data_IF_993922766706
#
_entry.id   IF_993922766706
#
_cell.length_a   1.000
_cell.length_b   1.000
_cell.length_c   1.000
_cell.angle_alpha   90.00
_cell.angle_beta   90.00
_cell.angle_gamma   90.00
#
_symmetry.space_group_name_H-M   'P 1'
#
loop_
_entity.id
_entity.type
_entity.pdbx_description
1 polymer ?
#
# COMPACT_ATOMS: atom_id res chain seq x y z
N UNK A 1 19.94 1.82 20.89
CA UNK A 1 18.85 1.45 20.76
C UNK A 1 17.58 1.94 21.27
N UNK A 2 16.38 1.99 20.04
CA UNK A 2 15.38 2.81 20.17
C UNK A 2 14.43 1.85 21.35
N UNK A 3 13.23 2.33 21.04
CA UNK A 3 11.73 1.74 21.51
C UNK A 3 11.55 0.35 21.62
N UNK A 4 11.60 -0.39 22.65
CA UNK A 4 11.34 -2.01 22.90
C UNK A 4 12.59 -2.77 22.40
N UNK A 5 13.90 -1.81 23.05
CA UNK A 5 15.20 -2.21 23.08
C UNK A 5 15.56 -2.99 20.79
N UNK A 6 14.89 -1.96 19.90
CA UNK A 6 14.85 -2.53 18.70
C UNK A 6 15.93 -1.54 18.19
N UNK A 7 16.52 -1.86 17.19
CA UNK A 7 17.22 -1.11 16.23
C UNK A 7 17.17 0.25 15.66
N UNK A 8 17.46 1.49 15.83
CA UNK A 8 17.39 2.92 14.65
C UNK A 8 18.40 2.96 13.59
N UNK A 9 17.83 2.57 12.61
CA UNK A 9 18.58 2.75 11.74
C UNK A 9 18.81 4.44 10.79
N UNK A 10 20.05 4.50 10.40
CA UNK A 10 19.77 6.17 9.68
C UNK A 10 20.87 5.59 8.10
N UNK A 11 20.13 6.28 6.90
CA UNK A 11 21.02 6.17 5.80
C UNK A 11 21.20 7.15 5.00
N UNK A 12 22.02 7.93 4.81
CA UNK A 12 22.84 8.82 3.78
C UNK A 12 23.19 8.58 2.39
N UNK A 13 23.07 7.49 1.90
CA UNK A 13 22.96 6.97 0.41
C UNK A 13 22.59 5.89 0.54
N UNK A 14 22.10 5.81 -1.43
CA UNK A 14 21.38 4.35 -1.77
C UNK A 14 21.27 2.84 -0.77
N UNK A 15 20.15 3.16 -0.58
CA UNK A 15 20.16 1.32 0.27
C UNK A 15 18.94 0.45 -0.04
N UNK A 16 19.38 -0.54 -0.11
CA UNK A 16 18.49 -1.80 -0.45
C UNK A 16 18.13 -2.55 0.95
N UNK A 17 16.85 -2.56 2.14
CA UNK A 17 16.34 -2.82 3.42
C UNK A 17 15.60 -3.36 3.27
N UNK A 18 15.51 -4.74 3.41
CA UNK A 18 14.60 -5.92 3.78
C UNK A 18 14.64 -6.64 4.63
N UNK A 19 13.28 -6.89 5.40
CA UNK A 19 12.92 -7.85 6.40
C UNK A 19 13.40 -7.56 7.87
N UNK A 20 13.27 -6.01 8.32
CA UNK A 20 13.65 -5.85 9.76
C UNK A 20 12.48 -5.36 10.50
N UNK A 21 12.70 -5.54 11.46
CA UNK A 21 11.58 -4.67 12.91
C UNK A 21 13.07 -3.84 13.42
N UNK A 22 12.33 -2.49 12.94
CA UNK A 22 13.41 -1.02 13.86
C UNK A 22 12.21 -0.42 14.35
N UNK A 23 12.73 0.38 15.66
CA UNK A 23 12.24 1.78 16.40
C UNK A 23 12.04 2.65 15.80
N UNK A 24 12.61 2.99 14.69
CA UNK A 24 12.57 3.80 13.88
C UNK A 24 13.78 3.57 12.54
N UNK A 25 13.71 4.62 11.39
CA UNK A 25 13.92 3.98 10.03
C UNK A 25 14.19 5.44 9.55
N UNK A 26 15.54 6.10 9.27
CA UNK A 26 15.18 7.39 8.75
C UNK A 26 16.17 6.88 7.81
N UNK A 27 15.89 7.59 6.36
CA UNK A 27 16.72 7.93 5.11
C UNK A 27 16.59 10.03 4.80
N UNK A 28 18.29 9.97 4.28
CA UNK A 28 18.11 11.38 4.55
C UNK A 28 19.62 11.47 2.98
N UNK A 29 18.90 12.15 1.99
CA UNK A 29 19.59 12.14 1.19
C UNK A 29 19.76 10.77 0.39
N UNK A 30 18.88 9.43 0.46
CA UNK A 30 18.87 8.88 0.39
C UNK A 30 19.01 7.90 -1.19
N UNK A 31 18.71 8.62 -2.26
CA UNK A 31 18.38 8.65 -3.45
C UNK A 31 18.33 6.72 -4.02
N UNK A 32 17.20 6.71 -4.76
CA UNK A 32 17.20 5.57 -5.14
C UNK A 32 17.51 4.59 -4.14
N UNK A 33 16.61 4.10 -3.16
CA UNK A 33 16.41 3.05 -1.94
C UNK A 33 15.32 2.13 -2.71
N UNK A 34 15.71 1.26 -1.97
CA UNK A 34 14.34 -0.11 -2.01
C UNK A 34 14.09 -0.21 -0.34
N UNK A 35 13.27 -0.13 -0.18
CA UNK A 35 12.60 -0.61 1.22
C UNK A 35 11.67 -0.91 0.83
N UNK A 36 11.48 -2.78 1.61
CA UNK A 36 10.63 -3.48 1.67
C UNK A 36 10.50 -5.00 2.98
N UNK A 37 9.20 -4.83 3.33
CA UNK A 37 8.66 -5.71 3.98
C UNK A 37 9.89 -5.43 5.48
N UNK A 38 9.62 -4.16 6.09
CA UNK A 38 10.15 -3.31 7.09
C UNK A 38 8.71 -3.22 8.22
N UNK A 39 9.34 -3.58 9.67
CA UNK A 39 8.31 -3.43 10.70
C UNK A 39 8.90 -2.31 11.33
N UNK A 40 7.87 -0.63 11.69
CA UNK A 40 8.49 0.15 12.14
C UNK A 40 7.47 -0.07 13.78
N UNK A 41 7.79 -0.40 15.29
CA UNK A 41 7.31 -0.04 15.65
C UNK A 41 7.65 0.73 16.75
N UNK A 42 6.51 1.58 17.29
CA UNK A 42 7.03 2.87 18.63
C UNK A 42 7.15 1.95 19.85
N UNK A 43 7.44 3.06 20.59
CA UNK A 43 6.87 2.81 22.32
C UNK A 43 5.37 2.22 22.66
N UNK A 44 5.18 1.38 23.17
CA UNK A 44 3.69 1.44 23.87
C UNK A 44 3.27 2.85 24.70
N UNK A 45 4.34 3.50 25.39
CA UNK A 45 4.36 4.64 26.38
C UNK A 45 4.36 5.90 25.26
N UNK A 46 5.22 6.04 24.26
CA UNK A 46 5.89 7.18 23.58
C UNK A 46 5.92 6.86 22.06
N UNK A 47 4.97 7.64 21.43
CA UNK A 47 4.20 7.27 20.22
C UNK A 47 5.87 8.76 19.34
N UNK A 48 6.68 8.35 19.13
CA UNK A 48 7.37 9.15 19.09
C UNK A 48 8.60 9.17 17.77
N UNK A 49 8.47 7.53 17.06
CA UNK A 49 9.46 6.79 16.11
C UNK A 49 8.17 7.61 14.54
N UNK A 50 8.73 7.17 13.74
CA UNK A 50 8.25 6.48 12.55
C UNK A 50 9.13 6.11 11.43
N UNK A 51 8.50 6.26 9.66
CA UNK A 51 9.46 6.23 9.19
C UNK A 51 9.57 7.31 7.90
N UNK A 52 11.17 8.02 8.55
CA UNK A 52 11.46 9.50 8.15
C UNK A 52 12.13 9.34 6.51
N UNK A 53 11.48 10.09 5.67
CA UNK A 53 12.04 9.65 4.57
C UNK A 53 12.39 11.28 3.83
N UNK A 54 13.84 11.85 3.46
CA UNK A 54 13.93 13.53 4.22
C UNK A 54 14.94 13.68 3.00
N UNK A 55 14.41 14.31 1.98
CA UNK A 55 15.13 14.57 0.67
C UNK A 55 15.84 13.44 -0.05
N UNK A 56 14.73 12.47 -0.46
CA UNK A 56 15.04 11.31 -0.78
C UNK A 56 14.39 10.93 -1.72
N UNK A 57 14.30 10.97 -3.36
CA UNK A 57 13.68 10.43 -4.32
C UNK A 57 14.16 9.18 -4.92
N UNK A 58 13.45 9.03 -6.06
CA UNK A 58 13.39 8.36 -7.01
C UNK A 58 13.35 6.57 -6.42
N UNK A 59 12.81 6.82 -5.17
CA UNK A 59 12.96 5.32 -3.86
C UNK A 59 11.55 4.98 -4.57
N UNK A 60 11.65 2.96 -3.80
CA UNK A 60 10.53 2.44 -3.77
C UNK A 60 10.64 2.11 -2.28
N UNK A 61 9.16 2.03 -1.85
CA UNK A 61 8.76 1.74 -0.45
C UNK A 61 7.61 0.83 -0.44
N UNK A 62 8.00 -0.35 -0.09
CA UNK A 62 6.76 -1.30 -0.21
C UNK A 62 6.81 -2.27 0.76
N UNK A 63 5.36 -2.66 1.22
CA UNK A 63 5.65 -3.39 2.72
C UNK A 63 5.54 -3.14 3.72
N UNK A 64 5.86 -1.94 3.94
CA UNK A 64 6.22 -1.09 5.21
C UNK A 64 4.88 -1.07 5.91
N UNK A 65 5.20 -1.87 7.61
CA UNK A 65 4.40 -1.32 8.16
C UNK A 65 4.71 -0.80 9.47
N UNK A 66 4.28 0.72 9.15
CA UNK A 66 4.58 1.92 10.49
C UNK A 66 3.35 2.44 11.18
N UNK A 67 3.29 1.48 12.49
CA UNK A 67 2.15 1.33 12.85
C UNK A 67 2.70 1.53 14.65
N UNK A 68 1.54 2.62 15.36
CA UNK A 68 1.93 3.28 16.59
C UNK A 68 2.62 4.01 16.73
N UNK A 69 3.14 5.10 15.76
CA UNK A 69 4.06 5.80 16.41
C UNK A 69 3.45 7.38 15.91
N UNK A 70 4.51 8.64 15.78
CA UNK A 70 3.90 10.00 15.90
C UNK A 70 3.27 10.26 14.81
N UNK A 71 4.35 9.79 13.73
CA UNK A 71 4.07 9.25 12.27
C UNK A 71 4.05 8.54 11.90
N UNK A 72 3.32 7.69 10.75
CA UNK A 72 3.62 6.42 10.22
C UNK A 72 4.83 6.82 9.26
N UNK A 73 4.36 7.30 8.22
CA UNK A 73 5.27 7.78 6.64
C UNK A 73 5.35 9.13 6.88
N UNK A 74 6.37 9.74 7.38
CA UNK A 74 6.76 11.05 7.10
C UNK A 74 7.96 11.60 5.46
N UNK A 75 7.53 11.85 4.82
CA UNK A 75 8.05 12.69 3.62
C UNK A 75 8.58 13.97 3.79
N UNK A 76 9.96 14.37 3.39
CA UNK A 76 9.79 15.96 3.59
C UNK A 76 11.09 16.51 2.31
N UNK A 77 10.38 17.14 1.65
CA UNK A 77 11.28 17.20 -0.01
C UNK A 77 11.39 16.50 -0.52
N UNK A 78 10.73 15.70 -0.61
CA UNK A 78 10.82 13.97 -1.28
C UNK A 78 10.04 13.54 -2.54
N UNK A 79 10.83 13.40 -3.41
CA UNK A 79 10.11 13.69 -4.75
C UNK A 79 10.06 11.97 -5.52
N UNK A 80 9.28 11.86 -6.74
CA UNK A 80 9.30 10.54 -7.41
C UNK A 80 9.44 9.57 -7.25
N UNK A 81 9.08 9.33 -5.86
CA UNK A 81 8.84 7.53 -4.66
C UNK A 81 7.65 7.02 -5.12
N UNK A 82 7.79 6.00 -5.28
CA UNK A 82 6.67 4.85 -4.93
C UNK A 82 6.33 4.47 -3.93
N UNK A 83 5.07 4.19 -3.20
CA UNK A 83 4.90 3.74 -1.81
C UNK A 83 3.50 2.86 -2.33
N UNK A 84 3.76 1.42 -1.86
CA UNK A 84 2.93 0.33 -2.78
C UNK A 84 2.97 -0.80 -1.63
N UNK A 85 1.34 -1.03 -1.10
CA UNK A 85 1.41 -1.97 -0.08
C UNK A 85 1.93 -1.43 1.45
N UNK A 86 1.70 -0.41 1.77
CA UNK A 86 2.13 0.47 2.86
C UNK A 86 0.98 0.38 4.29
N UNK A 87 1.19 -0.03 5.63
CA UNK A 87 0.31 0.31 6.81
C UNK A 87 0.94 1.07 7.31
N UNK A 88 0.16 2.31 7.49
CA UNK A 88 0.31 3.29 8.60
C UNK A 88 -0.48 3.59 9.40
N UNK A 89 -0.85 2.79 10.47
CA UNK A 89 -2.14 2.53 11.47
C UNK A 89 -2.27 3.28 12.80
N UNK A 90 -3.38 3.31 13.20
CA UNK A 90 -3.03 3.74 15.29
C UNK A 90 -1.76 4.96 15.47
N UNK A 91 -1.36 5.55 14.36
CA UNK A 91 -0.35 6.41 14.58
C UNK A 91 -1.27 8.01 15.51
N UNK A 92 -0.33 8.51 16.00
CA UNK A 92 -0.66 9.40 16.86
C UNK A 92 -0.97 10.72 16.25
N UNK A 93 -0.41 10.90 15.14
CA UNK A 93 -0.92 12.14 14.08
C UNK A 93 -1.40 11.52 12.45
N UNK A 94 -0.44 11.89 11.58
CA UNK A 94 -1.14 11.63 10.46
C UNK A 94 -0.53 10.35 10.49
N UNK A 95 -1.12 9.25 9.21
CA UNK A 95 -0.81 7.78 9.07
C UNK A 95 0.54 8.05 7.85
N UNK A 96 -0.08 8.41 6.80
CA UNK A 96 1.18 9.04 5.54
C UNK A 96 1.12 10.60 5.47
N UNK A 97 2.23 11.19 5.92
CA UNK A 97 2.35 12.69 5.34
C UNK A 97 3.27 13.50 4.40
N UNK A 98 3.09 13.28 3.35
CA UNK A 98 3.58 14.19 2.07
C UNK A 98 3.97 15.66 2.89
N UNK A 99 5.00 16.46 2.85
CA UNK A 99 5.38 17.40 3.64
C UNK A 99 6.70 18.48 2.31
N UNK A 100 5.98 19.88 2.11
CA UNK A 100 7.12 20.67 1.79
C UNK A 100 7.89 20.00 0.31
N UNK A 101 6.87 20.45 -0.86
CA UNK A 101 7.34 19.94 -2.08
C UNK A 101 8.24 18.66 -2.43
N UNK A 102 7.30 17.59 -1.36
CA UNK A 102 7.14 16.44 -1.96
C UNK A 102 6.67 15.70 -2.83
N UNK A 103 6.87 16.17 -4.50
CA UNK A 103 6.10 15.88 -5.67
C UNK A 103 6.07 14.63 -6.19
N UNK A 104 5.29 14.31 -7.21
CA UNK A 104 5.19 13.74 -8.09
C UNK A 104 5.67 12.03 -7.64
N UNK A 105 4.83 11.95 -6.40
CA UNK A 105 4.56 10.55 -5.89
C UNK A 105 3.77 9.53 -6.21
N UNK A 106 4.27 8.24 -6.13
CA UNK A 106 2.83 7.44 -6.65
C UNK A 106 2.65 6.55 -5.20
N UNK A 107 1.06 6.62 -4.72
CA UNK A 107 0.38 6.04 -3.53
C UNK A 107 -0.44 5.16 -4.15
N UNK A 108 -0.25 3.78 -3.58
CA UNK A 108 -1.44 2.89 -4.23
C UNK A 108 -1.52 1.68 -3.30
N UNK A 109 -2.73 1.03 -3.18
CA UNK A 109 -2.60 -0.09 -2.13
C UNK A 109 -2.02 0.47 -0.48
N UNK A 110 -2.03 1.33 -0.41
CA UNK A 110 -1.74 1.88 1.18
C UNK A 110 -3.00 1.91 2.15
N UNK A 111 -3.04 1.17 3.32
CA UNK A 111 -3.58 1.43 4.32
C UNK A 111 -3.11 2.14 4.81
N UNK A 112 -4.13 3.29 5.64
CA UNK A 112 -3.89 4.34 6.71
C UNK A 112 -5.16 4.32 7.86
N UNK A 113 -5.25 3.91 8.33
CA UNK A 113 -6.23 3.60 9.82
C UNK A 113 -5.84 4.48 11.19
N UNK A 114 -7.10 4.64 12.09
CA UNK A 114 -7.14 5.16 12.98
C UNK A 114 -6.28 6.54 13.36
N UNK A 115 -6.12 7.17 12.39
CA UNK A 115 -5.02 8.31 12.44
C UNK A 115 -5.58 9.52 12.78
N UNK A 116 -5.23 10.75 12.86
CA UNK A 116 -5.98 12.23 12.80
C UNK A 116 -6.39 12.19 11.34
N UNK A 117 -4.84 12.15 10.50
CA UNK A 117 -5.58 11.83 9.42
C UNK A 117 -4.91 10.88 8.68
N UNK A 118 -5.57 9.78 7.56
CA UNK A 118 -4.93 8.81 7.09
C UNK A 118 -4.05 9.16 6.10
N UNK A 119 -3.98 9.80 5.54
CA UNK A 119 -3.05 11.15 4.41
C UNK A 119 -3.07 12.10 4.93
N UNK A 120 -1.82 12.82 4.96
CA UNK A 120 -2.14 14.63 4.37
C UNK A 120 -0.70 14.63 3.38
N UNK A 121 -1.26 15.63 2.53
CA UNK A 121 -0.47 16.40 1.61
C UNK A 121 -0.22 17.81 1.68
N UNK A 122 0.55 18.65 2.19
CA UNK A 122 1.01 20.02 2.18
C UNK A 122 1.96 20.48 1.56
N UNK A 123 1.72 21.14 1.03
CA UNK A 123 2.42 21.95 -0.21
C UNK A 123 3.28 21.07 -0.97
N UNK A 124 2.69 19.69 -1.25
CA UNK A 124 2.96 19.00 -2.20
C UNK A 124 2.07 18.57 -3.12
N UNK A 125 2.38 18.51 -4.53
CA UNK A 125 1.64 18.80 -5.85
C UNK A 125 1.79 17.36 -7.00
N UNK A 126 1.42 17.51 -7.63
CA UNK A 126 1.56 16.37 -8.15
C UNK A 126 1.62 14.90 -7.94
N UNK A 127 0.86 14.26 -6.91
CA UNK A 127 1.30 13.07 -6.76
C UNK A 127 0.33 12.11 -7.04
N UNK A 128 0.36 10.99 -6.89
CA UNK A 128 -0.89 10.06 -7.63
C UNK A 128 -1.63 9.40 -7.04
N UNK A 129 -2.36 8.88 -6.35
CA UNK A 129 -3.26 8.74 -5.14
C UNK A 129 -4.70 7.46 -5.82
N UNK A 130 -4.19 6.45 -5.70
CA UNK A 130 -5.53 5.40 -6.03
C UNK A 130 -5.65 4.21 -5.33
N UNK A 131 -6.47 3.23 -5.11
CA UNK A 131 -6.83 2.25 -4.37
C UNK A 131 -6.27 2.16 -2.91
N UNK A 132 -6.11 3.08 -2.51
CA UNK A 132 -5.75 3.17 -0.85
C UNK A 132 -6.70 2.88 -0.35
N UNK A 133 -6.67 2.43 1.09
CA UNK A 133 -7.66 2.27 1.94
C UNK A 133 -7.79 3.18 3.03
N UNK A 134 -8.28 4.62 3.42
CA UNK A 134 -8.73 5.33 4.46
C UNK A 134 -9.74 4.70 5.70
N UNK A 135 -9.49 4.36 6.66
CA UNK A 135 -10.27 3.92 7.42
C UNK A 135 -10.29 4.23 9.01
N UNK A 136 -11.52 4.87 9.45
CA UNK A 136 -11.72 5.55 10.89
C UNK A 136 -10.40 6.15 11.25
N UNK A 137 -10.15 7.13 10.31
CA UNK A 137 -9.28 8.27 10.66
C UNK A 137 -10.12 9.69 11.08
N UNK A 138 -10.01 9.80 12.01
CA UNK A 138 -10.53 11.08 13.08
C UNK A 138 -10.17 12.12 13.41
N UNK A 139 -9.88 13.24 12.79
CA UNK A 139 -9.14 14.93 13.42
C UNK A 139 -10.11 15.37 14.07
N UNK A 140 -9.69 16.35 15.17
CA UNK A 140 -10.38 16.99 16.26
C UNK A 140 -12.38 16.64 15.79
N UNK A 141 -12.71 15.34 16.48
CA UNK A 141 -14.04 14.78 16.01
C UNK A 141 -14.67 14.59 14.36
N UNK A 142 -13.98 15.35 13.65
CA UNK A 142 -14.58 15.10 12.25
C UNK A 142 -14.09 14.00 11.46
N UNK A 143 -14.70 13.06 10.66
CA UNK A 143 -14.19 11.99 9.99
C UNK A 143 -13.63 13.15 8.77
N UNK A 144 -11.84 12.90 8.82
CA UNK A 144 -10.61 13.25 7.91
C UNK A 144 -9.96 12.12 7.08
N UNK A 145 -10.69 11.58 6.23
CA UNK A 145 -9.45 10.37 6.09
C UNK A 145 -8.28 11.22 4.98
N UNK A 146 -8.60 12.19 4.47
CA UNK A 146 -7.79 13.13 3.82
C UNK A 146 -7.34 14.29 4.02
N UNK A 147 -6.33 14.99 3.85
CA UNK A 147 -6.61 16.08 3.65
C UNK A 147 -5.32 16.54 2.48
N UNK A 148 -5.79 17.83 1.65
CA UNK A 148 -4.96 18.14 0.22
C UNK A 148 -4.60 19.42 0.33
N UNK A 149 -3.71 20.21 0.53
CA UNK A 149 -3.61 21.62 -0.18
C UNK A 149 -3.42 22.47 -0.65
N UNK A 150 -2.79 21.43 -1.98
CA UNK A 150 -2.09 21.21 -3.03
C UNK A 150 -2.74 20.79 -4.34
N UNK A 151 -2.57 20.67 -5.78
CA UNK A 151 -2.81 19.97 -7.02
C UNK A 151 -2.53 18.98 -6.99
N UNK A 152 -3.11 17.62 -6.66
CA UNK A 152 -2.89 15.86 -6.46
C UNK A 152 -3.71 14.94 -7.05
N UNK A 153 -3.74 14.57 -8.01
CA UNK A 153 -4.75 12.70 -8.30
C UNK A 153 -4.97 11.96 -7.51
N UNK A 154 -6.31 12.04 -7.26
CA UNK A 154 -6.90 11.14 -5.82
C UNK A 154 -7.81 10.11 -6.36
N UNK A 155 -7.45 10.32 -8.22
CA UNK A 155 -8.23 8.86 -8.54
C UNK A 155 -7.27 8.62 -9.79
N UNK A 156 -7.36 7.40 -10.32
CA UNK A 156 -7.13 7.39 -11.84
C UNK A 156 -8.15 7.32 -12.82
N UNK A 157 -8.85 7.00 -14.23
CA UNK A 157 -9.56 7.49 -14.99
C UNK A 157 -10.85 6.35 -15.08
N UNK A 158 -10.17 5.21 -14.08
CA UNK A 158 -11.55 4.29 -13.58
C UNK A 158 -12.16 3.84 -12.05
N UNK A 159 -10.57 4.19 -11.18
CA UNK A 159 -10.84 3.91 -9.84
C UNK A 159 -10.05 4.93 -8.78
N UNK A 160 -10.69 5.20 -8.20
CA UNK A 160 -10.04 6.39 -6.89
C UNK A 160 -9.61 5.38 -5.28
N UNK A 161 -10.38 5.97 -4.30
CA UNK A 161 -9.69 4.96 -3.16
C UNK A 161 -11.00 5.23 -2.24
N UNK A 162 -10.64 3.78 -0.88
CA UNK A 162 -11.87 4.07 -0.23
C UNK A 162 -11.71 4.90 0.82
N UNK A 163 -12.74 5.19 1.52
CA UNK A 163 -13.04 6.29 2.42
C UNK A 163 -13.92 5.26 3.54
N UNK A 164 -13.29 5.20 4.60
CA UNK A 164 -14.57 4.67 5.69
C UNK A 164 -15.92 5.56 5.61
N UNK A 165 -15.93 6.84 5.64
CA UNK A 165 -16.91 7.49 5.79
C UNK A 165 -17.90 8.12 4.67
N UNK A 166 -17.00 7.61 3.92
CA UNK A 166 -18.54 7.97 1.90
C UNK A 166 -19.41 6.72 2.44
N UNK A 167 -20.66 8.04 2.04
CA UNK A 167 -21.48 7.43 1.79
C UNK A 167 -22.23 8.03 0.64
N UNK A 168 -21.64 8.16 -0.22
CA UNK A 168 -22.47 8.41 -1.82
C UNK A 168 -23.18 6.97 -2.28
N UNK A 169 -23.37 7.21 -3.42
CA UNK A 169 -24.56 5.90 -4.42
C UNK A 169 -23.52 5.06 -5.29
N UNK A 170 -23.91 4.32 -5.46
CA UNK A 170 -23.35 3.36 -6.58
C UNK A 170 -24.62 2.70 -7.40
N UNK A 171 -24.53 3.27 -8.67
CA UNK A 171 -26.78 3.39 -8.72
C UNK A 171 -25.78 2.19 -9.85
N UNK A 172 -24.94 1.88 -10.59
CA UNK A 172 -24.76 0.85 -11.46
C UNK A 172 -24.31 -0.26 -10.85
N UNK A 173 -23.66 -0.24 -10.11
CA UNK A 173 -23.39 -1.48 -8.78
C UNK A 173 -22.23 -1.92 -9.21
N UNK A 174 -21.12 -1.35 -9.63
CA UNK A 174 -20.20 -1.87 -10.07
C UNK A 174 -18.68 -1.78 -9.37
N UNK A 175 -19.01 -1.29 -8.05
CA UNK A 175 -18.21 -1.17 -6.77
C UNK A 175 -17.39 -0.09 -6.38
N UNK A 176 -17.67 1.63 -7.48
CA UNK A 176 -17.21 2.36 -7.31
C UNK A 176 -18.59 3.39 -7.48
N UNK A 177 -18.03 4.34 -6.46
CA UNK A 177 -19.04 5.43 -6.33
C UNK A 177 -19.39 6.13 -7.20
N UNK A 178 -20.70 6.69 -7.76
CA UNK A 178 -21.12 7.48 -8.57
C UNK A 178 -21.28 9.19 -8.34
N UNK A 179 -21.33 9.39 -6.82
CA UNK A 179 -20.79 10.36 -6.31
C UNK A 179 -19.24 10.65 -5.75
N UNK A 180 -19.03 12.40 -6.19
CA UNK A 180 -17.43 12.34 -6.06
C UNK A 180 -17.59 12.80 -4.70
N UNK A 181 -15.70 11.98 -3.97
CA UNK A 181 -15.17 12.41 -3.00
C UNK A 181 -14.80 13.53 -2.77
N UNK A 182 -14.95 14.53 -2.10
CA UNK A 182 -14.40 16.17 -2.67
C UNK A 182 -13.32 15.98 -0.65
N UNK A 183 -11.64 16.80 -1.36
CA UNK A 183 -10.66 16.31 -0.22
C UNK A 183 -10.65 17.30 0.41
N UNK A 184 -10.86 17.20 1.76
CA UNK A 184 -10.54 18.45 3.05
C UNK A 184 -9.05 19.29 2.36
N UNK A 185 -9.26 20.76 2.86
CA UNK A 185 -7.82 21.57 2.76
C UNK A 185 -8.06 21.83 1.14
N UNK A 186 -8.35 22.01 0.14
CA UNK A 186 -8.60 22.29 -1.15
C UNK A 186 -9.41 21.94 -2.20
N UNK A 187 -8.79 22.03 -2.93
CA UNK A 187 -9.85 21.74 -4.67
C UNK A 187 -10.13 20.63 -4.67
N UNK A 188 -9.20 19.44 -4.33
CA UNK A 188 -8.64 17.87 -4.90
C UNK A 188 -9.91 17.26 -4.48
N UNK A 189 -10.24 16.61 -5.48
CA UNK A 189 -11.30 15.64 -5.88
C UNK A 189 -11.15 13.95 -6.07
N UNK A 190 -11.39 13.38 -5.43
CA UNK A 190 -12.07 11.94 -5.93
C UNK A 190 -12.94 11.50 -6.59
N UNK A 191 -12.82 11.79 -7.88
CA UNK A 191 -14.10 11.39 -8.98
C UNK A 191 -14.62 9.87 -8.86
N UNK A 192 -13.98 8.47 -8.68
CA UNK A 192 -14.07 6.93 -8.46
C UNK A 192 -13.54 6.50 -7.12
N UNK A 193 -14.18 7.28 -6.24
CA UNK A 193 -14.17 6.61 -4.75
C UNK A 193 -15.00 4.86 -4.52
N UNK A 194 -14.18 4.02 -4.01
CA UNK A 194 -14.72 2.98 -3.94
C UNK A 194 -15.60 2.65 -3.06
N UNK A 195 -16.70 2.13 -3.42
CA UNK A 195 -17.40 1.53 -2.74
C UNK A 195 -17.26 0.66 -1.54
N UNK A 196 -16.39 -0.38 -1.71
CA UNK A 196 -16.01 -1.46 -0.44
C UNK A 196 -14.08 -1.19 -0.24
N UNK A 197 -13.44 -1.79 0.71
CA UNK A 197 -12.17 -1.80 1.00
C UNK A 197 -11.40 -2.45 -0.43
N UNK A 198 -10.93 -1.34 -0.77
CA UNK A 198 -9.57 -2.14 -2.04
C UNK A 198 -8.61 -3.27 -1.19
N UNK A 199 -8.81 -4.21 -2.02
CA UNK A 199 -8.32 -5.36 -1.87
C UNK A 199 -7.29 -6.04 -2.92
N UNK A 200 -5.92 -5.78 -2.85
CA UNK A 200 -5.28 -6.31 -3.98
C UNK A 200 -5.97 -7.30 -4.93
N UNK A 201 -6.45 -7.30 -6.04
CA UNK A 201 -6.52 -8.59 -6.57
C UNK A 201 -6.00 -9.84 -6.71
N UNK A 202 -6.55 -11.00 -6.27
CA UNK A 202 -5.38 -12.25 -6.27
C UNK A 202 -4.58 -11.97 -7.23
N UNK A 203 -3.44 -12.65 -7.59
CA UNK A 203 -2.75 -12.35 -8.55
C UNK A 203 -2.73 -13.99 -9.53
N UNK A 204 -3.85 -14.37 -10.81
CA UNK A 204 -3.85 -15.31 -11.07
C UNK A 204 -2.49 -16.10 -11.40
N UNK A 205 -3.04 -17.68 -10.78
CA UNK A 205 -1.44 -18.33 -10.60
C UNK A 205 -0.25 -18.04 -9.71
N UNK A 206 -0.43 -16.99 -8.69
CA UNK A 206 0.00 -16.87 -7.16
C UNK A 206 -1.34 -17.68 -6.12
N UNK A 207 -1.15 -18.76 -6.44
CA UNK A 207 -1.60 -19.87 -4.93
C UNK A 207 -1.25 -19.68 -3.09
N UNK A 208 0.09 -18.57 -3.07
CA UNK A 208 0.71 -18.76 -1.83
C UNK A 208 0.65 -16.86 -1.42
N UNK A 209 -0.04 -16.36 -2.19
CA UNK A 209 -0.20 -14.77 -2.02
C UNK A 209 1.07 -13.79 -1.90
N UNK A 210 2.10 -14.33 -2.45
CA UNK A 210 3.34 -13.96 -1.82
C UNK A 210 3.83 -12.50 -3.10
N UNK A 211 2.80 -12.95 -3.95
CA UNK A 211 2.74 -11.62 -4.81
C UNK A 211 3.73 -12.20 -5.96
N UNK A 212 4.44 -13.45 -5.93
CA UNK A 212 4.83 -13.98 -7.18
C UNK A 212 4.62 -15.38 -8.00
N UNK A 213 4.74 -15.39 -8.94
CA UNK A 213 4.38 -16.48 -9.74
C UNK A 213 5.48 -17.48 -10.03
N UNK A 214 5.85 -18.55 -9.29
CA UNK A 214 6.69 -19.54 -8.77
C UNK A 214 6.22 -20.63 -9.33
N UNK A 215 7.53 -21.76 -9.04
CA UNK A 215 7.32 -23.03 -9.23
C UNK A 215 6.72 -23.63 -7.89
N UNK A 216 6.12 -22.78 -6.96
CA UNK A 216 5.86 -23.49 -5.62
C UNK A 216 4.32 -23.44 -5.86
N UNK A 217 3.36 -21.91 -6.36
CA UNK A 217 2.39 -21.90 -6.88
C UNK A 217 1.42 -23.25 -7.54
N UNK A 218 2.58 -23.43 -8.64
CA UNK A 218 2.32 -24.99 -9.33
C UNK A 218 2.38 -26.10 -8.67
N UNK A 219 2.99 -26.71 -7.67
CA UNK A 219 3.05 -27.50 -6.83
C UNK A 219 1.78 -27.38 -5.56
N UNK A 220 0.95 -26.02 -5.30
CA UNK A 220 -0.02 -25.81 -4.32
C UNK A 220 -0.97 -26.26 -5.37
N UNK A 221 -1.20 -25.61 -6.53
CA UNK A 221 -1.87 -26.36 -8.26
C UNK A 221 -2.01 -27.92 -8.21
N UNK A 222 -1.33 -28.61 -7.56
CA UNK A 222 -1.04 -30.12 -7.82
C UNK A 222 -1.69 -30.23 -6.73
N UNK A 223 -1.17 -30.08 -5.74
CA UNK A 223 -1.99 -30.80 -4.28
C UNK A 223 -3.74 -30.43 -4.55
N UNK A 224 -3.94 -28.95 -5.07
CA UNK A 224 -5.33 -28.81 -5.21
C UNK A 224 -6.31 -30.22 -6.67
N UNK A 225 -5.55 -30.25 -7.40
CA UNK A 225 -5.68 -31.31 -8.44
C UNK A 225 -6.04 -32.39 -7.91
N UNK A 226 -5.31 -33.15 -7.08
CA UNK A 226 -5.69 -34.17 -6.11
C UNK A 226 -5.84 -34.31 -5.04
N UNK A 227 -7.05 -33.19 -4.61
CA UNK A 227 -7.78 -33.13 -3.64
C UNK A 227 -7.50 -33.34 -2.36
N UNK A 228 -5.36 -32.85 -2.14
CA UNK A 228 -5.31 -33.12 -1.13
C UNK A 228 -5.09 -31.20 -0.23
N UNK A 229 -5.33 -30.25 -1.07
CA UNK A 229 -5.76 -29.32 -0.57
C UNK A 229 -7.25 -28.63 -1.09
N UNK A 230 -7.68 -28.26 -0.07
CA UNK A 230 -9.57 -27.91 -0.14
C UNK A 230 -9.42 -26.53 -1.65
N UNK A 231 -10.36 -26.28 -2.23
CA UNK A 231 -10.73 -25.41 -3.52
C UNK A 231 -12.29 -24.97 -3.20
N UNK A 232 -12.02 -23.76 -2.91
CA UNK A 232 -13.69 -22.78 -2.99
C UNK A 232 -13.47 -22.43 -3.95
N UNK A 233 -14.48 -21.28 -4.02
CA UNK A 233 -14.51 -20.36 -5.48
C UNK A 233 -13.28 -19.12 -6.23
N UNK A 234 -13.10 -18.66 -4.59
CA UNK A 234 -11.69 -17.82 -4.42
C UNK A 234 -10.51 -18.15 -5.29
N UNK A 235 -9.98 -19.58 -4.78
CA UNK A 235 -8.54 -20.83 -4.76
C UNK A 235 -9.32 -21.22 -6.24
N UNK A 236 -10.09 -21.09 -6.83
CA UNK A 236 -10.48 -21.41 -8.13
C UNK A 236 -10.18 -20.63 -8.88
N UNK A 237 -10.47 -19.53 -8.68
CA UNK A 237 -10.14 -18.30 -9.75
C UNK A 237 -8.91 -17.86 -9.72
N UNK A 238 -8.05 -18.28 -8.52
CA UNK A 238 -6.87 -18.20 -8.72
C UNK A 238 -5.86 -19.09 -9.39
N UNK A 239 -6.42 -20.36 -9.30
CA UNK A 239 -5.70 -21.76 -9.36
C UNK A 239 -6.21 -22.13 -11.07
N UNK A 240 -7.39 -21.90 -11.56
CA UNK A 240 -7.83 -21.96 -13.06
C UNK A 240 -7.29 -21.13 -14.14
N UNK A 241 -5.56 -21.18 -13.81
CA UNK A 241 -5.21 -20.03 -14.96
C UNK A 241 -5.42 -20.27 -16.50
N UNK A 242 -6.04 -21.65 -17.02
CA UNK A 242 -6.39 -22.15 -17.97
C UNK A 242 -8.01 -21.11 -18.64
N UNK A 243 -8.65 -21.48 -17.60
CA UNK A 243 -9.79 -21.34 -17.07
C UNK A 243 -11.08 -21.81 -17.85
N UNK A 244 -10.79 -23.49 -17.83
CA UNK A 244 -11.11 -24.23 -18.02
C UNK A 244 -12.67 -24.83 -17.25
N UNK A 245 -12.51 -23.96 -16.09
CA UNK A 245 -13.60 -23.85 -14.73
C UNK A 245 -13.26 -24.90 -13.64
N UNK A 246 -11.78 -25.93 -14.27
CA UNK A 246 -11.03 -26.88 -13.13
C UNK A 246 -9.62 -26.48 -12.81
N UNK A 247 -9.01 -26.61 -11.66
CA UNK A 247 -8.09 -27.05 -11.49
C UNK A 247 -7.49 -28.07 -11.52
N UNK A 248 -5.89 -28.47 -12.35
CA UNK A 248 -5.57 -29.72 -12.83
C UNK A 248 -3.93 -29.38 -13.04
N UNK A 249 -3.49 -30.75 -13.81
CA UNK A 249 -1.63 -30.21 -13.87
C UNK A 249 -1.60 -29.13 -15.41
N UNK A 250 -2.83 -29.07 -15.85
CA UNK A 250 -2.52 -28.07 -16.88
C UNK A 250 -1.92 -26.74 -16.53
N UNK A 251 -3.10 -26.57 -15.37
CA UNK A 251 -2.99 -25.10 -14.60
C UNK A 251 -1.68 -25.26 -13.91
N UNK A 252 -0.98 -26.48 -13.28
CA UNK A 252 -0.03 -25.90 -12.99
C UNK A 252 1.48 -25.75 -13.94
N UNK A 253 1.38 -26.80 -15.03
CA UNK A 253 2.27 -26.48 -15.99
C UNK A 253 2.02 -25.01 -16.65
N UNK A 254 1.05 -24.24 -16.65
CA UNK A 254 0.98 -22.87 -17.49
C UNK A 254 1.44 -22.29 -16.22
N UNK A 255 1.39 -22.02 -14.85
CA UNK A 255 2.07 -21.57 -14.14
C UNK A 255 3.71 -21.78 -14.31
N UNK A 256 4.21 -22.57 -14.28
CA UNK A 256 5.55 -22.87 -14.30
C UNK A 256 5.96 -22.12 -15.40
N UNK A 257 5.46 -22.37 -16.58
CA UNK A 257 5.66 -21.70 -17.70
C UNK A 257 5.61 -19.80 -17.60
N UNK A 258 4.61 -19.31 -17.08
CA UNK A 258 4.66 -17.77 -16.77
C UNK A 258 5.79 -17.43 -15.62
N UNK A 259 6.16 -18.69 -14.32
CA UNK A 259 7.31 -18.57 -13.98
C UNK A 259 8.40 -18.27 -14.82
N UNK A 260 9.10 -18.80 -15.75
CA UNK A 260 9.73 -19.22 -16.56
C UNK A 260 10.00 -18.09 -17.06
N UNK A 261 9.32 -17.36 -17.96
CA UNK A 261 9.02 -16.43 -18.75
C UNK A 261 9.67 -14.92 -18.46
N UNK A 262 8.86 -14.94 -16.71
CA UNK A 262 9.60 -14.03 -15.82
C UNK A 262 11.14 -13.83 -15.98
N UNK A 263 11.61 -14.88 -15.77
CA UNK A 263 13.00 -15.43 -15.46
C UNK A 263 14.16 -15.12 -16.67
N UNK A 264 13.30 -15.16 -17.66
CA UNK A 264 14.34 -14.57 -19.09
C UNK A 264 14.21 -13.15 -19.33
N UNK A 265 13.56 -12.34 -18.62
CA UNK A 265 13.53 -10.72 -18.41
C UNK A 265 14.36 -9.86 -17.87
N UNK A 266 15.38 -11.06 -17.07
CA UNK A 266 16.73 -10.17 -16.22
C UNK A 266 17.58 -10.95 -16.98
#
# INVERSE_FOLDING_TARGET
MGSGNRPIKYYNSPVDLSNEILSELILCNADNSTINNVTIKGSETLKNNGFLVLRTDNSTFTNINSSNNYYGIYMDYSSNNTLTSNNASSNNNNGIWLYSSSNNNTLTNNTASNNNYGICLWDSSNNTLYCNNFINNTNYNAYDNAYDTSTNQWNTNSKGNYYSDYTGSDNNSDGIGDTSYQISGGSSIDYFPLMHLWEKPPLKGDLDDDSQITSKDAAIVLEIAVGSRPCNSQILAIADVSGDGRVSSLDALMILQMASSIQKKL
#
